data_IF_701985802502
#
_entry.id   IF_701985802502
#
_cell.length_a   1.000
_cell.length_b   1.000
_cell.length_c   1.000
_cell.angle_alpha   90.00
_cell.angle_beta   90.00
_cell.angle_gamma   90.00
#
_symmetry.space_group_name_H-M   'P 1'
#
loop_
_entity.id
_entity.type
_entity.pdbx_description
1 polymer ?
#
# COMPACT_ATOMS: atom_id res chain seq x y z
N UNK A 1 -3.37 -1.11 -2.45
CA UNK A 1 -3.35 -2.19 -1.93
C UNK A 1 -3.25 -1.69 -0.37
N UNK A 2 -3.26 -2.55 1.01
CA UNK A 2 -3.01 -2.52 2.12
C UNK A 2 -1.90 -2.55 2.64
N UNK A 3 -0.97 -2.04 3.60
CA UNK A 3 0.00 -2.19 4.24
C UNK A 3 1.18 -3.31 3.98
N UNK A 4 0.81 -4.39 4.60
CA UNK A 4 1.50 -5.54 4.82
C UNK A 4 1.64 -6.38 3.63
N UNK A 5 0.59 -6.30 2.32
CA UNK A 5 0.77 -6.50 1.33
C UNK A 5 1.90 -5.82 0.14
N UNK A 6 2.05 -4.80 0.59
CA UNK A 6 3.05 -3.80 0.33
C UNK A 6 5.04 -4.19 0.61
N UNK A 7 4.61 -4.32 1.95
CA UNK A 7 5.99 -4.86 2.85
C UNK A 7 6.12 -6.47 1.92
N UNK A 8 5.39 -7.35 2.10
CA UNK A 8 5.64 -8.85 1.39
C UNK A 8 5.72 -8.50 -0.02
N UNK A 9 5.44 -7.37 -0.90
CA UNK A 9 5.31 -7.59 -1.88
C UNK A 9 7.11 -6.92 -2.62
N UNK A 10 7.48 -5.74 -1.73
CA UNK A 10 8.54 -5.45 -2.13
C UNK A 10 9.80 -6.50 -1.40
N UNK A 11 9.54 -7.21 -0.39
CA UNK A 11 10.45 -8.23 -0.29
C UNK A 11 10.71 -9.03 -1.59
N UNK A 12 9.27 -9.55 -2.05
CA UNK A 12 9.84 -10.80 -3.24
C UNK A 12 10.38 -9.89 -4.37
N UNK A 13 9.68 -8.50 -4.64
CA UNK A 13 10.62 -7.97 -5.71
C UNK A 13 12.51 -7.75 -5.83
N UNK A 14 12.17 -7.33 -4.35
CA UNK A 14 13.68 -6.93 -4.45
C UNK A 14 14.46 -8.32 -3.81
N UNK A 15 13.93 -8.93 -3.27
CA UNK A 15 14.80 -10.07 -2.55
C UNK A 15 15.40 -9.75 -1.12
N UNK A 16 15.11 -8.54 -0.40
CA UNK A 16 15.39 -9.02 1.00
C UNK A 16 14.63 -7.56 1.51
N UNK A 17 14.41 -7.82 3.15
CA UNK A 17 14.02 -6.64 3.59
C UNK A 17 15.14 -5.69 4.59
N UNK A 18 15.35 -4.61 4.76
CA UNK A 18 15.65 -3.79 5.74
C UNK A 18 14.47 -2.40 5.94
N UNK A 19 14.97 -1.85 7.10
CA UNK A 19 14.34 -0.61 7.76
C UNK A 19 13.72 0.25 6.20
N UNK A 20 14.84 0.53 5.68
CA UNK A 20 14.51 1.54 4.81
C UNK A 20 13.13 0.56 3.27
N UNK A 21 13.39 -0.61 3.16
CA UNK A 21 12.66 -1.04 1.90
C UNK A 21 11.04 -1.33 2.38
N UNK A 22 10.63 -1.58 4.13
CA UNK A 22 10.01 -1.40 4.93
C UNK A 22 9.15 -0.12 4.57
N UNK A 23 9.72 0.97 4.67
CA UNK A 23 9.16 2.34 5.12
C UNK A 23 9.22 3.04 3.43
N UNK A 24 9.91 2.47 2.50
CA UNK A 24 9.98 2.70 1.01
C UNK A 24 8.30 2.25 0.43
N UNK A 25 8.39 0.62 0.99
CA UNK A 25 6.91 0.02 0.56
C UNK A 25 5.31 0.85 1.18
N UNK A 26 5.20 2.03 2.27
CA UNK A 26 4.01 2.07 3.18
C UNK A 26 4.39 3.75 2.65
N UNK A 27 5.49 4.32 2.17
CA UNK A 27 5.71 5.38 2.25
C UNK A 27 4.12 6.20 0.96
N UNK A 28 3.76 5.62 0.09
CA UNK A 28 2.66 6.65 -0.75
C UNK A 28 1.59 6.87 -0.06
N UNK A 29 1.16 5.45 1.02
CA UNK A 29 0.17 5.59 1.91
C UNK A 29 0.47 6.27 3.01
N UNK A 30 1.62 6.56 3.68
CA UNK A 30 2.43 7.18 4.99
C UNK A 30 1.88 8.57 4.74
N UNK A 31 2.13 9.24 3.09
CA UNK A 31 2.65 10.83 2.94
C UNK A 31 1.01 11.08 2.43
N UNK A 32 0.08 10.50 1.30
CA UNK A 32 -0.89 11.18 1.27
C UNK A 32 -1.56 12.10 2.00
N UNK A 33 -1.94 13.38 1.95
CA UNK A 33 -2.72 14.32 2.59
C UNK A 33 -2.34 15.61 1.79
N UNK A 34 -2.99 16.70 2.45
CA UNK A 34 -2.99 17.92 1.50
C UNK A 34 -1.88 18.29 1.34
N UNK A 35 -0.43 18.15 1.94
CA UNK A 35 0.53 18.78 1.50
C UNK A 35 0.98 17.96 0.18
N UNK A 36 0.53 16.82 0.41
CA UNK A 36 1.38 15.76 -0.92
C UNK A 36 -0.11 15.07 -1.36
N UNK A 37 -0.58 15.26 -2.64
CA UNK A 37 -1.59 14.63 -2.98
C UNK A 37 -1.43 13.07 -3.44
N UNK A 38 -1.93 12.57 -4.10
CA UNK A 38 -2.09 11.30 -4.42
C UNK A 38 -1.04 10.97 -5.72
N UNK A 39 -1.20 12.27 -6.35
CA UNK A 39 -0.03 12.18 -7.34
C UNK A 39 1.14 12.15 -6.90
N UNK A 40 1.11 13.23 -6.12
CA UNK A 40 2.11 13.12 -5.58
C UNK A 40 3.28 12.28 -4.93
N UNK A 41 2.26 11.42 -4.33
CA UNK A 41 2.72 10.19 -3.16
C UNK A 41 2.45 8.93 -4.61
N UNK A 42 1.85 8.63 -4.95
CA UNK A 42 1.65 7.12 -5.97
C UNK A 42 1.76 7.26 -7.48
N UNK A 43 2.16 8.40 -8.32
CA UNK A 43 2.31 9.04 -9.28
C UNK A 43 4.28 9.08 -9.43
N UNK A 44 5.03 9.24 -8.56
CA UNK A 44 6.18 9.78 -8.41
C UNK A 44 7.03 10.00 -9.68
N UNK A 45 6.59 8.97 -10.64
CA UNK A 45 7.45 8.50 -11.37
C UNK A 45 9.02 7.94 -11.31
N UNK A 46 9.61 8.13 -12.09
CA UNK A 46 11.38 7.87 -11.61
C UNK A 46 11.81 8.98 -11.53
N UNK A 47 11.61 10.03 -11.36
CA UNK A 47 12.24 11.48 -11.31
C UNK A 47 12.45 11.14 -9.37
N UNK A 48 11.76 10.86 -8.44
CA UNK A 48 12.42 10.41 -7.07
C UNK A 48 13.53 9.88 -6.95
N UNK A 49 13.44 8.58 -7.58
CA UNK A 49 14.37 7.71 -7.72
C UNK A 49 15.84 8.28 -8.12
N UNK A 50 15.63 9.01 -9.57
CA UNK A 50 16.30 9.72 -10.02
C UNK A 50 17.55 10.95 -9.11
N UNK A 51 16.48 11.45 -8.34
CA UNK A 51 16.86 12.04 -7.19
C UNK A 51 18.00 11.80 -6.31
N UNK A 52 17.26 10.67 -5.34
CA UNK A 52 17.74 9.95 -4.40
C UNK A 52 19.28 9.10 -4.85
N UNK A 53 19.20 8.69 -6.02
CA UNK A 53 20.73 7.77 -6.75
C UNK A 53 21.20 8.84 -6.98
N UNK A 54 20.96 10.37 -7.35
CA UNK A 54 22.66 11.18 -6.89
C UNK A 54 22.60 11.73 -6.21
N UNK A 55 22.10 12.45 -5.20
CA UNK A 55 22.02 13.26 -4.10
C UNK A 55 21.54 12.40 -2.81
N UNK A 56 21.58 11.20 -2.96
CA UNK A 56 21.24 10.18 -1.12
C UNK A 56 21.08 9.08 -1.62
N UNK A 57 22.64 8.56 -2.24
CA UNK A 57 22.80 7.12 -2.47
C UNK A 57 22.78 6.02 -0.94
N UNK A 58 22.60 6.70 -0.21
CA UNK A 58 22.71 6.27 1.09
C UNK A 58 21.26 5.55 1.41
N UNK A 59 20.01 6.31 1.16
CA UNK A 59 18.55 5.89 0.90
C UNK A 59 17.70 5.62 0.07
N UNK A 60 19.02 4.84 -1.13
CA UNK A 60 18.45 4.32 -2.55
C UNK A 60 17.57 3.16 -2.01
N UNK A 61 17.79 2.38 -1.21
CA UNK A 61 16.81 1.00 -0.69
C UNK A 61 14.89 1.81 -0.34
N UNK A 62 15.34 2.59 0.11
CA UNK A 62 13.48 3.46 0.22
C UNK A 62 13.31 3.64 -0.89
N UNK A 63 14.05 4.40 -2.14
CA UNK A 63 13.30 4.84 -3.25
C UNK A 63 13.00 3.70 -4.09
N UNK A 64 14.09 2.31 -3.61
CA UNK A 64 13.69 1.43 -4.84
C UNK A 64 12.65 0.88 -4.44
N UNK A 65 12.09 0.45 -3.09
CA UNK A 65 10.90 -0.06 -2.31
C UNK A 65 9.86 0.83 -2.60
N UNK A 66 9.89 1.93 -2.52
CA UNK A 66 8.83 3.10 -3.03
C UNK A 66 8.22 2.54 -4.64
N UNK A 67 9.01 2.54 -5.49
CA UNK A 67 8.71 2.21 -6.67
C UNK A 67 7.55 0.84 -6.71
N UNK A 68 8.03 -0.35 -5.69
CA UNK A 68 7.07 -1.69 -6.28
C UNK A 68 5.80 -1.15 -5.37
N UNK A 69 5.51 0.13 -4.63
CA UNK A 69 4.30 0.34 -4.78
C UNK A 69 3.09 1.26 -5.61
N UNK A 70 3.78 2.36 -6.35
CA UNK A 70 3.25 3.09 -7.36
C UNK A 70 2.37 2.41 -8.29
N UNK A 71 1.37 3.67 -8.45
CA UNK A 71 0.80 3.75 -10.17
C UNK A 71 1.45 3.80 -11.47
N UNK A 72 2.16 5.09 -11.23
CA UNK A 72 3.29 5.26 -11.38
C UNK A 72 5.09 5.61 -11.28
N UNK A 73 5.87 4.77 -11.71
CA UNK A 73 6.09 3.61 -12.34
C UNK A 73 4.96 2.21 -12.07
N UNK A 74 4.83 1.26 -12.88
CA UNK A 74 3.96 0.63 -12.61
C UNK A 74 4.03 -0.12 -11.97
N UNK A 75 4.20 -0.23 -10.36
CA UNK A 75 4.14 -0.92 -9.19
C UNK A 75 2.95 -1.79 -8.89
N UNK A 76 3.16 -2.12 -7.86
CA UNK A 76 1.55 -3.09 -7.56
C UNK A 76 0.53 -2.41 -7.55
N UNK A 77 0.28 -0.93 -7.42
CA UNK A 77 -1.23 -0.51 -7.37
C UNK A 77 -1.15 -0.90 -8.73
N UNK A 78 -0.60 -0.34 -9.20
CA UNK A 78 -0.83 -0.36 -10.48
C UNK A 78 -1.66 -1.54 -11.38
N UNK A 79 -1.53 -2.58 -10.93
CA UNK A 79 -1.64 -3.66 -11.46
C UNK A 79 -2.94 -4.44 -10.44
N UNK A 80 -3.28 -3.98 -9.47
CA UNK A 80 -4.49 -3.77 -7.95
C UNK A 80 -5.23 -3.34 -9.03
N UNK A 81 -5.44 -1.73 -9.11
CA UNK A 81 -6.00 -0.33 -9.51
C UNK A 81 -6.37 -0.06 -11.13
N UNK A 82 -5.34 -0.28 -11.95
CA UNK A 82 -5.35 -0.09 -13.19
C UNK A 82 -5.25 -0.75 -14.16
N UNK A 83 -4.38 -1.71 -14.35
CA UNK A 83 -4.63 -2.58 -15.74
C UNK A 83 -3.89 -3.66 -15.04
N UNK A 84 -4.99 -4.71 -15.28
CA UNK A 84 -4.47 -6.15 -15.30
C UNK A 84 -5.14 -7.46 -16.07
N UNK A 85 -4.33 -7.96 -16.47
CA UNK A 85 -4.79 -8.99 -18.28
C UNK A 85 -5.52 -8.18 -19.10
N UNK A 86 -5.49 -6.73 -19.33
CA UNK A 86 -5.55 -5.86 -20.54
C UNK A 86 -6.89 -5.16 -20.05
N UNK A 87 -7.17 -5.32 -18.74
CA UNK A 87 -8.75 -4.62 -18.60
C UNK A 87 -8.42 -3.83 -17.33
N UNK A 88 -9.48 -3.47 -15.75
CA UNK A 88 -9.04 -2.39 -15.23
C UNK A 88 -7.99 -3.25 -13.86
N UNK A 89 -7.41 -2.95 -13.50
CA UNK A 89 -6.38 -3.84 -12.21
C UNK A 89 -7.77 -4.65 -11.64
N UNK A 90 -6.71 -6.28 -11.15
CA UNK A 90 -7.06 -7.09 -10.11
C UNK A 90 -8.40 -6.57 -9.30
N UNK A 91 -7.91 -6.03 -8.44
CA UNK A 91 -8.79 -5.57 -7.83
C UNK A 91 -10.35 -4.92 -8.12
N UNK A 92 -10.13 -4.32 -8.79
CA UNK A 92 -11.55 -3.55 -9.40
C UNK A 92 -12.21 -5.26 -10.18
N UNK A 93 -11.46 -5.74 -10.78
CA UNK A 93 -11.85 -7.43 -11.68
C UNK A 93 -12.85 -8.31 -10.63
N UNK A 94 -12.38 -8.00 -9.54
CA UNK A 94 -12.94 -9.09 -8.26
C UNK A 94 -14.14 -8.35 -7.29
N UNK A 95 -13.91 -7.10 -7.08
CA UNK A 95 -14.68 -6.08 -6.59
C UNK A 95 -16.41 -6.15 -7.61
N UNK A 96 -16.28 -6.64 -8.65
CA UNK A 96 -17.71 -5.96 -9.18
C UNK A 96 -18.54 -6.94 -8.74
N UNK A 97 -18.29 -8.34 -7.89
CA UNK A 97 -19.23 -9.27 -7.38
C UNK A 97 -19.74 -9.21 -5.98
N UNK A 98 -19.53 -8.07 -5.59
CA UNK A 98 -19.48 -7.06 -3.88
C UNK A 98 -19.85 -5.90 -4.17
N UNK A 99 -19.89 -5.49 -4.84
CA UNK A 99 -20.39 -3.62 -5.01
C UNK A 99 -21.97 -3.48 -4.16
N UNK A 100 -22.57 -4.16 -4.65
CA UNK A 100 -23.97 -4.09 -3.33
C UNK A 100 -23.64 -3.98 -2.14
N UNK A 101 -23.45 -4.93 -1.70
CA UNK A 101 -22.90 -5.38 -0.68
C UNK A 101 -21.93 -4.41 0.35
N UNK A 102 -20.85 -4.05 -0.31
CA UNK A 102 -19.87 -2.73 0.10
C UNK A 102 -21.06 -1.95 0.11
N UNK A 103 -22.30 -0.99 -0.54
CA UNK A 103 -22.69 0.31 -0.59
C UNK A 103 -23.66 -0.03 0.70
N UNK A 104 -24.50 -0.81 0.65
CA UNK A 104 -24.86 -1.13 1.98
C UNK A 104 -24.21 -1.24 2.94
N UNK A 105 -23.19 -1.93 3.64
CA UNK A 105 -22.22 -2.11 4.84
C UNK A 105 -21.12 -1.03 4.95
N UNK A 106 -21.46 0.08 4.19
CA UNK A 106 -20.60 1.24 4.36
C UNK A 106 -21.58 2.62 4.05
N UNK A 107 -22.51 2.12 3.84
CA UNK A 107 -23.60 3.47 3.84
C UNK A 107 -23.59 4.53 2.54
N UNK A 108 -23.19 4.24 2.26
CA UNK A 108 -22.29 5.34 0.72
C UNK A 108 -22.89 5.44 -0.64
N UNK A 109 -22.56 6.48 -1.37
CA UNK A 109 -23.62 6.40 -2.72
C UNK A 109 -23.27 5.62 -3.79
N UNK A 110 -24.17 5.43 -4.70
CA UNK A 110 -23.64 3.89 -5.50
C UNK A 110 -22.27 4.33 -6.48
N UNK A 111 -22.37 5.98 -6.49
CA UNK A 111 -21.24 5.93 -7.38
C UNK A 111 -19.87 5.64 -6.82
N UNK A 112 -19.94 5.44 -5.69
CA UNK A 112 -18.31 5.48 -4.78
C UNK A 112 -18.57 3.66 -4.35
N UNK A 113 -19.44 2.56 -5.00
CA UNK A 113 -19.76 1.62 -4.63
C UNK A 113 -18.28 1.44 -5.31
N UNK A 114 -17.88 0.64 -6.52
CA UNK A 114 -16.70 0.07 -7.15
C UNK A 114 -15.61 0.40 -6.40
N UNK A 115 -15.16 1.67 -6.04
CA UNK A 115 -14.28 2.17 -5.65
C UNK A 115 -13.89 2.12 -4.16
N UNK A 116 -15.29 1.28 -3.28
CA UNK A 116 -14.51 1.40 -2.23
C UNK A 116 -15.11 -0.62 -1.75
N UNK A 117 -15.42 -1.02 -3.41
CA UNK A 117 -15.72 -2.41 -3.32
C UNK A 117 -14.16 -3.19 -3.66
N UNK A 118 -13.22 -1.99 -4.18
CA UNK A 118 -11.41 -2.63 -4.27
C UNK A 118 -11.23 -3.04 -3.10
N UNK A 119 -11.48 -2.05 -2.04
CA UNK A 119 -10.36 -1.90 -0.66
C UNK A 119 -11.18 -3.44 -0.13
N UNK A 120 -12.08 -3.73 0.27
CA UNK A 120 -12.12 -5.40 0.48
C UNK A 120 -12.06 -6.28 -0.13
N UNK A 121 -11.62 -6.01 -1.73
CA UNK A 121 -10.45 -7.56 -1.78
C UNK A 121 -8.78 -7.05 -1.21
N UNK A 122 -8.92 -5.99 -1.55
CA UNK A 122 -7.59 -5.45 -0.63
C UNK A 122 -7.03 -5.93 0.58
N UNK A 123 -8.09 -5.76 1.21
CA UNK A 123 -8.74 -6.73 2.62
C UNK A 123 -8.23 -8.03 2.85
N UNK A 124 -9.00 -9.10 2.14
CA UNK A 124 -8.96 -9.93 2.08
C UNK A 124 -7.60 -10.62 1.67
N UNK A 125 -6.84 -9.86 0.52
CA UNK A 125 -5.52 -10.21 -0.06
C UNK A 125 -4.61 -9.87 1.27
N UNK A 126 -4.66 -8.64 2.36
CA UNK A 126 -4.32 -8.55 3.41
C UNK A 126 -4.09 -9.16 4.51
N UNK A 127 -5.69 -9.87 4.71
CA UNK A 127 -5.24 -11.09 5.40
C UNK A 127 -4.63 -12.73 5.45
N UNK A 128 -4.90 -12.41 3.82
CA UNK A 128 -3.98 -13.95 3.97
C UNK A 128 -2.76 -14.09 3.58
N UNK A 129 -1.61 -12.78 2.73
CA UNK A 129 -0.75 -12.58 3.23
C UNK A 129 -0.40 -12.32 4.92
N UNK A 130 -0.65 -11.91 5.60
CA UNK A 130 -0.76 -11.85 7.04
C UNK A 130 -0.64 -13.05 8.07
N UNK A 131 -1.46 -13.92 7.28
CA UNK A 131 -2.04 -15.33 8.30
C UNK A 131 -0.75 -16.29 7.95
N UNK A 132 0.08 -15.92 6.62
CA UNK A 132 1.14 -16.62 5.98
C UNK A 132 2.22 -16.18 6.59
N UNK A 133 2.21 -15.06 7.10
CA UNK A 133 4.15 -14.21 6.80
C UNK A 133 3.74 -13.44 7.96
N UNK A 134 3.35 -13.53 9.20
CA UNK A 134 3.33 -13.22 10.56
C UNK A 134 4.29 -12.13 10.67
N UNK A 135 5.72 -12.40 10.46
CA UNK A 135 6.77 -11.91 10.87
C UNK A 135 6.71 -10.39 10.16
N UNK A 136 5.83 -9.90 9.13
CA UNK A 136 5.86 -8.63 8.94
C UNK A 136 5.04 -7.69 9.50
N UNK A 137 5.00 -8.09 10.93
CA UNK A 137 4.25 -6.82 12.08
C UNK A 137 5.52 -6.50 12.70
N UNK A 138 6.94 -7.88 12.89
CA UNK A 138 7.91 -7.17 13.16
C UNK A 138 8.53 -6.20 12.47
N UNK A 139 9.04 -6.45 11.16
CA UNK A 139 9.03 -5.50 10.10
C UNK A 139 9.23 -4.25 9.98
N UNK A 140 7.84 -3.96 9.97
CA UNK A 140 6.85 -2.98 10.64
C UNK A 140 7.59 -2.22 11.90
N UNK A 141 7.46 -2.68 12.62
CA UNK A 141 7.21 -1.88 14.14
C UNK A 141 8.89 -1.80 13.78
N UNK A 142 9.88 -2.68 13.78
CA UNK A 142 11.23 -2.33 14.01
C UNK A 142 11.90 -1.11 12.85
N UNK A 143 11.33 -0.71 11.70
CA UNK A 143 11.52 -0.03 10.87
C UNK A 143 10.70 1.69 11.49
N UNK A 144 9.72 1.13 12.29
CA UNK A 144 9.22 2.86 12.90
C UNK A 144 10.05 2.89 13.96
N UNK A 145 10.46 1.96 14.53
CA UNK A 145 11.68 2.34 15.90
C UNK A 145 12.74 3.26 14.74
N UNK A 146 12.95 3.29 14.14
CA UNK A 146 14.44 3.82 13.57
C UNK A 146 13.87 5.38 13.45
N UNK A 147 13.93 6.28 14.55
CA UNK A 147 13.85 7.72 14.55
C UNK A 147 14.93 7.69 13.61
N UNK A 148 16.13 7.47 12.91
CA UNK A 148 17.06 8.11 12.81
C UNK A 148 16.96 8.22 10.94
N UNK A 149 16.62 7.21 10.72
CA UNK A 149 16.08 6.69 9.08
C UNK A 149 14.52 7.46 8.57
N UNK A 150 13.86 7.24 9.57
CA UNK A 150 12.81 8.05 9.29
C UNK A 150 12.73 9.87 9.14
N UNK A 151 13.69 10.26 10.12
CA UNK A 151 13.76 11.97 10.34
C UNK A 151 14.75 12.15 8.41
N UNK A 152 15.85 11.55 8.26
CA UNK A 152 16.53 11.27 7.08
C UNK A 152 15.40 11.02 5.69
N UNK A 153 14.75 10.51 5.78
CA UNK A 153 13.85 10.23 4.41
C UNK A 153 12.73 11.67 4.41
N UNK A 154 12.33 11.95 5.56
CA UNK A 154 11.51 12.70 6.01
C UNK A 154 11.91 14.18 5.27
N UNK A 155 12.90 14.83 5.81
CA UNK A 155 13.75 15.88 5.35
C UNK A 155 14.30 15.48 4.03
N UNK A 156 15.01 14.62 3.34
CA UNK A 156 14.72 14.23 1.84
C UNK A 156 14.19 14.66 0.63
N UNK A 157 13.30 14.22 1.43
CA UNK A 157 11.17 14.20 0.82
C UNK A 157 11.08 15.84 0.78
N UNK A 158 11.15 16.30 1.64
CA UNK A 158 11.02 17.86 1.88
C UNK A 158 11.68 18.95 1.22
N UNK A 159 12.83 18.13 0.97
CA UNK A 159 13.80 18.69 -0.18
C UNK A 159 13.37 18.45 -1.83
N UNK A 160 13.39 17.45 -1.52
CA UNK A 160 13.05 17.13 -2.96
C UNK A 160 11.65 17.98 -3.51
N UNK A 161 10.57 18.24 -2.65
CA UNK A 161 9.16 18.49 -3.20
C UNK A 161 9.12 20.05 -2.89
N UNK A 162 9.87 20.48 -2.41
CA UNK A 162 10.14 21.91 -2.25
C UNK A 162 9.33 22.36 -0.95
N UNK A 163 9.17 21.73 0.11
CA UNK A 163 8.34 21.57 1.34
C UNK A 163 9.10 22.58 2.26
N UNK A 164 8.71 23.44 3.41
CA UNK A 164 8.98 23.34 4.37
C UNK A 164 9.74 22.50 5.18
N UNK A 165 10.89 22.90 5.91
CA UNK A 165 11.38 22.06 6.82
C UNK A 165 10.57 21.09 7.73
N UNK A 166 10.43 19.86 7.85
CA UNK A 166 9.76 19.82 9.13
C UNK A 166 8.12 19.94 8.92
N UNK A 167 7.61 20.03 7.81
CA UNK A 167 6.16 19.37 7.48
C UNK A 167 5.74 18.06 7.22
N UNK A 168 6.89 17.23 6.70
CA UNK A 168 6.70 16.12 6.59
C UNK A 168 6.89 15.35 8.08
N UNK A 169 7.20 15.88 9.45
CA UNK A 169 7.57 15.41 10.16
C UNK A 169 6.61 14.02 11.24
N UNK A 170 7.42 13.59 11.28
CA UNK A 170 6.63 12.26 12.23
C UNK A 170 5.28 11.65 11.15
N UNK A 171 5.57 11.61 9.85
CA UNK A 171 4.20 11.00 9.19
C UNK A 171 4.44 9.66 9.14
N UNK A 172 5.89 8.92 9.47
CA UNK A 172 5.56 7.65 9.58
C UNK A 172 4.74 6.91 10.63
N UNK A 173 5.35 7.51 11.63
CA UNK A 173 4.52 7.54 13.09
C UNK A 173 3.08 7.95 13.38
N UNK A 174 2.84 8.55 12.60
CA UNK A 174 1.12 8.88 12.38
C UNK A 174 0.40 7.78 11.99
N UNK A 175 1.15 7.00 11.02
CA UNK A 175 0.85 5.77 10.33
C UNK A 175 0.57 4.88 10.80
N UNK A 176 0.95 4.59 12.12
CA UNK A 176 1.25 3.29 12.74
C UNK A 176 -0.20 3.22 13.66
N UNK A 177 -0.82 4.67 13.50
CA UNK A 177 -1.79 4.53 13.98
C UNK A 177 -3.40 4.02 13.80
N UNK A 178 -2.84 3.73 11.76
CA UNK A 178 -3.87 3.00 11.17
C UNK A 178 -3.34 2.09 10.62
N UNK A 179 -2.57 0.90 11.35
CA UNK A 179 -1.63 -0.43 11.11
C UNK A 179 -2.09 -0.78 12.44
N UNK A 180 -2.58 -2.31 12.45
CA UNK A 180 -3.22 -2.60 13.35
C UNK A 180 -1.81 -3.76 13.53
N UNK A 181 -1.68 -4.34 15.12
CA UNK A 181 -0.56 -4.98 15.40
C UNK A 181 -0.61 -6.38 15.54
N UNK A 182 -1.97 -6.82 16.09
CA UNK A 182 -1.96 -8.15 16.45
C UNK A 182 -3.68 -8.90 16.12
N UNK A 183 -3.56 -10.06 15.49
CA UNK A 183 -4.87 -10.95 15.46
C UNK A 183 -5.61 -10.17 14.65
N UNK A 184 -5.03 -9.88 13.08
CA UNK A 184 -6.16 -9.67 11.88
C UNK A 184 -7.00 -10.87 11.44
N UNK A 185 -8.14 -9.88 11.49
CA UNK A 185 -9.19 -10.78 11.19
C UNK A 185 -9.88 -9.78 10.69
N UNK A 186 -11.10 -10.17 9.91
CA UNK A 186 -11.94 -9.26 8.93
C UNK A 186 -13.19 -8.38 9.66
N UNK A 187 -13.16 -8.77 11.08
CA UNK A 187 -13.18 -7.92 12.21
C UNK A 187 -12.41 -6.80 12.34
N UNK A 188 -11.15 -7.21 12.67
CA UNK A 188 -10.78 -6.05 13.36
C UNK A 188 -10.32 -5.15 11.79
N UNK A 189 -9.92 -5.31 10.45
CA UNK A 189 -10.00 -4.62 9.81
C UNK A 189 -11.38 -3.76 9.19
N UNK A 190 -12.03 -4.12 9.33
CA UNK A 190 -13.70 -3.50 9.55
C UNK A 190 -13.48 -2.59 10.34
N UNK A 191 -13.27 -2.53 11.14
CA UNK A 191 -12.91 -1.35 13.03
C UNK A 191 -12.02 -0.70 12.22
N UNK A 192 -10.75 -1.25 11.59
CA UNK A 192 -9.88 0.14 11.43
C UNK A 192 -10.36 0.68 9.95
N UNK A 193 -11.02 0.15 9.17
CA UNK A 193 -11.71 0.60 7.97
C UNK A 193 -12.91 2.18 8.28
N UNK A 194 -13.62 1.43 9.62
CA UNK A 194 -14.61 2.37 10.08
C UNK A 194 -13.92 3.82 10.37
N UNK A 195 -12.56 3.52 11.41
CA UNK A 195 -11.94 4.44 10.96
C UNK A 195 -11.65 5.37 10.73
N UNK A 196 -11.13 5.02 9.58
CA UNK A 196 -10.40 5.48 8.61
C UNK A 196 -11.63 6.30 7.36
N UNK A 197 -12.98 5.36 7.60
CA UNK A 197 -14.01 6.34 6.66
C UNK A 197 -14.52 7.15 7.54
N UNK A 198 -14.43 6.97 8.69
CA UNK A 198 -14.85 7.95 9.72
C UNK A 198 -13.80 9.17 9.90
N UNK A 199 -13.04 9.21 9.55
CA UNK A 199 -11.71 10.41 9.77
C UNK A 199 -11.75 11.13 8.30
N UNK A 200 -11.91 10.31 7.07
CA UNK A 200 -12.05 10.71 5.75
C UNK A 200 -12.51 11.42 5.65
N UNK A 201 -14.04 10.89 5.37
CA UNK A 201 -15.67 11.42 5.09
C UNK A 201 -16.26 11.43 5.73
N UNK A 202 -16.31 11.46 7.26
CA UNK A 202 -17.67 11.22 8.33
C UNK A 202 -18.76 10.75 8.45
N UNK A 203 -18.13 8.84 7.76
CA UNK A 203 -19.13 8.00 7.21
C UNK A 203 -18.62 7.01 9.01
N UNK A 204 -19.47 6.16 9.19
CA UNK A 204 -19.46 5.54 10.47
C UNK A 204 -20.02 3.89 8.99
N UNK A 205 -19.32 2.79 9.24
CA UNK A 205 -20.08 2.02 8.50
C UNK A 205 -20.64 0.86 9.60
N UNK A 206 -21.50 -0.39 8.83
CA UNK A 206 -22.07 -1.33 9.91
C UNK A 206 -20.86 -2.50 9.45
N UNK A 207 -19.81 -2.41 10.71
CA UNK A 207 -18.40 -3.50 10.70
C UNK A 207 -18.88 -4.75 10.62
N UNK A 208 -20.30 -5.03 11.22
CA UNK A 208 -20.41 -6.75 11.02
C UNK A 208 -20.63 -6.92 9.70
N UNK A 209 -21.78 -6.30 8.86
CA UNK A 209 -21.74 -6.67 7.92
C UNK A 209 -19.95 -6.46 6.66
N UNK A 210 -19.73 -5.28 6.55
CA UNK A 210 -18.54 -5.09 6.62
C UNK A 210 -17.50 -6.12 6.73
N UNK A 211 -17.46 -7.18 7.89
CA UNK A 211 -16.49 -8.06 8.10
C UNK A 211 -16.76 -9.24 7.42
N UNK A 212 -18.50 -9.51 7.05
CA UNK A 212 -19.05 -10.68 6.00
C UNK A 212 -18.41 -10.64 4.37
N UNK A 213 -18.36 -8.91 4.41
CA UNK A 213 -18.09 -9.11 3.08
C UNK A 213 -16.57 -9.17 2.73
N UNK A 214 -15.85 -9.05 3.72
CA UNK A 214 -14.08 -9.08 3.73
C UNK A 214 -14.20 -10.72 3.54
N UNK A 215 -14.70 -12.16 4.07
CA UNK A 215 -14.91 -12.84 3.87
C UNK A 215 -15.18 -13.47 3.06
N UNK A 216 -16.55 -13.11 2.11
CA UNK A 216 -16.45 -13.00 1.04
C UNK A 216 -16.00 -13.09 -0.05
N UNK A 217 -15.02 -11.45 0.46
CA UNK A 217 -13.81 -11.51 -0.54
C UNK A 217 -12.68 -12.46 -0.84
N UNK A 218 -12.49 -12.65 0.70
CA UNK A 218 -11.31 -13.96 0.46
C UNK A 218 -11.65 -15.58 -0.35
N UNK A 219 -13.51 -15.89 -0.14
CA UNK A 219 -13.47 -16.60 -0.83
C UNK A 219 -13.61 -16.79 -2.99
N UNK A 220 -13.93 -15.06 -2.69
CA UNK A 220 -13.68 -14.78 -4.34
C UNK A 220 -12.35 -14.68 -4.81
N UNK A 221 -11.23 -14.18 -4.36
CA UNK A 221 -9.62 -14.39 -4.81
C UNK A 221 -8.93 -15.95 -4.10
N UNK A 222 -9.53 -16.70 -3.56
CA UNK A 222 -9.06 -18.01 -3.06
C UNK A 222 -7.75 -18.26 -3.65
N UNK A 223 -8.29 -18.84 -5.34
CA UNK A 223 -8.13 -19.90 -6.37
C UNK A 223 -6.92 -19.23 -6.86
N UNK A 224 -6.78 -17.32 -7.04
CA UNK A 224 -6.26 -16.56 -8.28
C UNK A 224 -5.36 -15.51 -7.69
N UNK A 225 -5.64 -15.11 -6.56
CA UNK A 225 -4.48 -14.27 -5.86
C UNK A 225 -3.04 -13.86 -5.84
N UNK A 226 -2.46 -15.19 -5.45
CA UNK A 226 -1.54 -16.14 -5.40
C UNK A 226 -1.21 -15.48 -6.73
N UNK A 227 -1.28 -16.14 -8.38
CA UNK A 227 -0.84 -15.70 -9.18
C UNK A 227 -0.79 -14.50 -9.77
N UNK A 228 -2.13 -14.18 -9.59
CA UNK A 228 -1.68 -12.29 -9.41
C UNK A 228 -0.76 -11.74 -9.15
N UNK A 229 -0.01 -11.86 -7.71
CA UNK A 229 1.10 -11.16 -6.55
C UNK A 229 2.30 -11.94 -7.32
N UNK A 230 2.16 -13.31 -8.21
CA UNK A 230 3.66 -13.70 -8.63
C UNK A 230 3.59 -13.14 -10.20
N UNK A 231 2.75 -12.72 -10.79
CA UNK A 231 3.05 -11.95 -12.12
C UNK A 231 3.39 -10.79 -11.95
N UNK A 232 2.45 -9.90 -11.10
CA UNK A 232 2.96 -8.59 -10.67
C UNK A 232 4.21 -8.28 -10.32
N UNK A 233 4.71 -9.55 -9.43
CA UNK A 233 6.04 -9.37 -8.55
C UNK A 233 7.34 -9.46 -10.24
N UNK A 234 7.14 -10.48 -11.13
CA UNK A 234 8.01 -10.47 -12.12
C UNK A 234 7.75 -9.08 -13.13
N UNK A 235 6.92 -8.93 -12.82
CA UNK A 235 6.61 -7.68 -14.07
C UNK A 235 7.60 -6.16 -13.54
N UNK A 236 7.14 -6.18 -12.04
CA UNK A 236 7.84 -5.34 -11.16
C UNK A 236 9.02 -5.05 -11.04
N UNK A 237 9.46 -6.43 -10.93
CA UNK A 237 11.03 -6.88 -10.67
C UNK A 237 11.81 -6.55 -12.39
N UNK A 238 11.33 -6.78 -13.38
CA UNK A 238 11.54 -6.95 -14.77
C UNK A 238 12.01 -5.02 -14.78
N UNK A 239 10.73 -4.44 -14.73
CA UNK A 239 10.93 -2.42 -14.82
C UNK A 239 12.00 -2.36 -13.82
N UNK A 240 12.01 -2.40 -12.68
CA UNK A 240 13.07 -2.18 -11.76
C UNK A 240 14.40 -3.24 -12.69
N UNK A 241 14.95 -3.91 -13.17
CA UNK A 241 15.85 -4.48 -13.71
C UNK A 241 16.05 -3.47 -14.74
N UNK A 242 15.34 -2.91 -15.45
CA UNK A 242 14.86 -2.43 -16.90
C UNK A 242 15.86 -0.80 -16.58
N UNK A 243 15.55 -0.14 -15.53
CA UNK A 243 15.56 0.97 -15.32
C UNK A 243 17.14 1.19 -14.38
N UNK A 244 17.22 0.37 -13.48
CA UNK A 244 18.62 0.55 -12.78
C UNK A 244 19.65 -0.37 -13.17
N UNK A 245 19.55 -1.58 -14.55
CA UNK A 245 20.89 -2.34 -14.66
C UNK A 245 21.33 -3.74 -13.42
N UNK A 246 22.05 -4.08 -13.70
CA UNK A 246 22.25 -5.46 -13.24
C UNK A 246 22.89 -5.46 -11.80
N UNK A 247 22.04 -5.70 -10.48
CA UNK A 247 21.52 -6.60 -9.46
C UNK A 247 20.64 -6.46 -8.26
N UNK A 248 20.26 -7.21 -7.81
CA UNK A 248 19.39 -7.51 -6.70
C UNK A 248 19.83 -8.94 -6.13
#
# INVERSE_FOLDING_TARGET
>A
MFPFTHIWFSHNVLGYTNNMTVLGSIFPDAFVSSELDYNATHKTGWKLYDYFAKDKPELLDFVKSTVTHTVSPEGLDYYGDESYKGSKGYCFQKAESIVEEVIEACNIPENFGIWKAHNFIEMAIEINILNENGYLLGFLDKALQDSSIMNEIERSLESYYGLKTGSLKNNFKKFQHFVYKENVSSRILSINYDHHMKVRHGINIDIDKASKVIDKAKHIIHDDYAGFLEEAVIKVKGMLKDKIGKSF
#
